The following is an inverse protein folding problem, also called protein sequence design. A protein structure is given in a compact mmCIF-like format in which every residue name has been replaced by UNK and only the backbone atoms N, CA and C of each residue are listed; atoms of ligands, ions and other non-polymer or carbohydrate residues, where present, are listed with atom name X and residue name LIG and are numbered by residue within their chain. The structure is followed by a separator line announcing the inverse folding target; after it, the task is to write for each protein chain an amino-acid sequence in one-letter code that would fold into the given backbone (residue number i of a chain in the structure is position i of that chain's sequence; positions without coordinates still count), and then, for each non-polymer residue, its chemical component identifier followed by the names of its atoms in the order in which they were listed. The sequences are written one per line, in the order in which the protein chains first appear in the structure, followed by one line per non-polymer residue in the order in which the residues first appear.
data_IF_881995666673
#
_entry.id   IF_881995666673
#
_cell.length_a   1.000
_cell.length_b   1.000
_cell.length_c   1.000
_cell.angle_alpha   90.00
_cell.angle_beta   90.00
_cell.angle_gamma   90.00
#
_symmetry.space_group_name_H-M   'P 1'
#
loop_
_entity.id
_entity.type
_entity.pdbx_description
1 polymer ?
#
# COMPACT_ATOMS: atom_id res chain seq x y z
N UNK A 1 10.90 10.51 1.97
CA UNK A 1 9.47 10.20 1.67
C UNK A 1 9.56 9.21 3.22
N UNK A 2 9.24 9.42 4.20
CA UNK A 2 9.21 8.87 5.78
C UNK A 2 7.39 8.53 5.81
N UNK A 3 6.96 7.48 4.58
CA UNK A 3 5.47 7.22 5.04
C UNK A 3 5.97 5.96 5.82
N UNK A 4 5.43 5.79 7.16
CA UNK A 4 5.30 5.05 7.95
C UNK A 4 4.05 4.37 8.13
N UNK A 5 4.17 3.08 7.38
CA UNK A 5 2.81 2.33 7.50
C UNK A 5 3.07 1.25 8.83
N UNK A 6 1.67 1.98 9.27
CA UNK A 6 1.13 0.44 10.34
C UNK A 6 0.63 -0.47 9.49
N UNK A 7 0.97 -1.50 9.59
CA UNK A 7 0.81 -2.93 9.52
C UNK A 7 0.14 -3.25 10.48
N UNK A 8 -1.33 -3.41 10.53
CA UNK A 8 -1.99 -4.09 11.88
C UNK A 8 -1.91 -5.64 11.62
N UNK A 9 -1.55 -6.35 12.49
CA UNK A 9 -1.17 -8.06 12.15
C UNK A 9 -2.56 -8.24 13.29
N UNK A 10 -3.57 -9.09 12.84
CA UNK A 10 -4.59 -9.52 13.74
C UNK A 10 -4.12 -11.11 14.12
N UNK A 11 -2.96 -11.26 14.23
CA UNK A 11 -2.04 -12.27 14.91
C UNK A 11 -1.74 -12.44 16.25
N UNK A 12 -2.46 -13.14 17.32
CA UNK A 12 -2.09 -13.15 18.78
C UNK A 12 -0.99 -13.48 19.51
N UNK A 13 -0.35 -13.53 18.42
CA UNK A 13 1.28 -14.23 19.67
C UNK A 13 2.29 -13.17 19.29
N UNK A 14 2.46 -12.33 20.73
CA UNK A 14 3.38 -11.15 20.64
C UNK A 14 4.61 -10.87 21.85
N UNK A 15 5.23 -10.44 21.22
CA UNK A 15 6.18 -9.57 21.24
C UNK A 15 6.16 -8.11 20.14
N UNK A 16 5.48 -7.58 20.11
CA UNK A 16 5.35 -6.68 19.41
C UNK A 16 6.47 -5.64 19.05
N UNK A 17 7.09 -6.11 17.86
CA UNK A 17 8.19 -5.32 17.95
C UNK A 17 7.15 -4.35 16.04
N UNK A 18 7.80 -3.22 16.36
CA UNK A 18 7.16 -2.06 15.59
C UNK A 18 8.03 -2.45 14.05
N UNK A 19 7.67 -3.08 13.18
CA UNK A 19 8.11 -3.17 11.70
C UNK A 19 8.03 -1.84 11.22
N UNK A 20 9.07 -1.39 10.63
CA UNK A 20 9.35 0.10 9.79
C UNK A 20 9.58 -0.97 8.12
N UNK A 21 8.33 -0.23 7.82
CA UNK A 21 8.23 -0.67 5.77
C UNK A 21 8.36 0.60 5.32
N UNK A 22 9.19 1.14 4.78
CA UNK A 22 9.06 2.19 3.58
C UNK A 22 8.61 2.24 2.70
N UNK A 23 8.16 2.89 1.88
CA UNK A 23 7.52 3.38 0.69
C UNK A 23 8.67 3.78 -0.51
N UNK A 24 8.11 3.00 -1.46
CA UNK A 24 8.62 4.03 -2.75
C UNK A 24 7.46 4.22 -3.75
N UNK A 25 7.22 5.41 -3.88
CA UNK A 25 6.47 5.91 -4.94
C UNK A 25 7.06 5.91 -6.06
N UNK A 26 6.28 5.73 -7.29
CA UNK A 26 6.64 5.71 -8.69
C UNK A 26 5.75 6.64 -9.97
N UNK A 27 6.54 7.32 -10.36
CA UNK A 27 5.73 7.68 -11.75
C UNK A 27 7.02 7.80 -13.10
N UNK A 28 6.57 7.20 -14.25
CA UNK A 28 7.01 7.25 -15.18
C UNK A 28 8.86 6.51 -15.03
N UNK A 29 8.92 5.65 -14.04
CA UNK A 29 10.16 4.74 -13.52
C UNK A 29 10.51 5.35 -12.61
N UNK A 30 10.08 6.17 -12.24
CA UNK A 30 11.59 7.10 -10.99
C UNK A 30 10.59 7.27 -9.99
N UNK A 31 11.60 7.25 -9.03
CA UNK A 31 11.20 7.63 -7.09
C UNK A 31 10.80 9.07 -7.53
N UNK A 32 9.33 9.00 -6.96
CA UNK A 32 8.99 10.10 -6.64
C UNK A 32 8.29 10.45 -5.24
N UNK A 33 8.49 11.91 -5.29
CA UNK A 33 7.26 12.13 -3.87
C UNK A 33 6.10 13.26 -4.08
N UNK A 34 4.48 12.82 -3.55
CA UNK A 34 4.17 13.70 -3.65
C UNK A 34 3.43 14.10 -2.07
N UNK A 35 2.85 15.30 -2.43
CA UNK A 35 2.28 15.81 -1.27
C UNK A 35 1.23 16.04 -1.34
N UNK A 36 0.42 14.83 -0.39
CA UNK A 36 -1.30 14.76 -0.09
C UNK A 36 -1.92 14.50 -1.63
N UNK A 37 -0.91 13.43 -2.50
CA UNK A 37 -1.34 12.58 -3.69
C UNK A 37 -1.19 13.71 -4.61
N UNK A 38 -1.24 15.16 -4.37
CA UNK A 38 -0.93 16.10 -5.36
C UNK A 38 0.00 15.85 -6.58
N UNK A 39 -0.49 15.44 -7.64
CA UNK A 39 0.30 14.77 -8.58
C UNK A 39 1.38 16.55 -9.17
N UNK A 40 0.62 17.60 -8.97
CA UNK A 40 1.28 18.51 -9.17
C UNK A 40 2.62 19.18 -8.87
N UNK A 41 2.19 18.71 -7.23
CA UNK A 41 3.50 18.97 -5.89
C UNK A 41 4.69 17.61 -6.57
N UNK A 42 4.60 17.22 -6.91
CA UNK A 42 5.67 15.73 -7.93
C UNK A 42 7.21 16.52 -8.19
N UNK A 43 7.54 15.66 -6.93
CA UNK A 43 9.36 16.08 -6.41
C UNK A 43 10.04 14.75 -6.96
N UNK A 44 10.70 14.98 -8.01
CA UNK A 44 11.80 13.36 -8.78
C UNK A 44 12.58 13.44 -8.01
N UNK A 45 13.16 12.19 -7.21
CA UNK A 45 14.12 12.08 -6.22
C UNK A 45 15.27 11.53 -7.58
N UNK A 46 16.35 11.80 -7.95
CA UNK A 46 17.59 11.49 -8.50
C UNK A 46 18.16 10.50 -9.01
N UNK A 47 17.36 9.52 -7.90
CA UNK A 47 17.68 8.07 -7.53
C UNK A 47 17.06 7.32 -8.35
N UNK A 48 17.43 5.94 -9.07
CA UNK A 48 17.22 4.77 -9.84
C UNK A 48 16.47 4.22 -8.75
N UNK A 49 14.80 3.50 -8.70
CA UNK A 49 14.23 3.13 -7.87
C UNK A 49 14.75 1.42 -7.40
N UNK A 50 15.62 1.02 -8.28
CA UNK A 50 16.58 -0.06 -7.67
C UNK A 50 17.50 -0.20 -7.05
N UNK A 51 18.44 1.62 -7.07
CA UNK A 51 19.35 1.55 -5.88
C UNK A 51 19.12 2.26 -4.69
N UNK A 52 17.41 3.15 -4.24
CA UNK A 52 16.66 3.28 -3.40
C UNK A 52 16.68 1.92 -2.25
N UNK A 53 15.81 0.52 -2.89
CA UNK A 53 15.61 -0.70 -2.33
C UNK A 53 16.51 -1.12 -2.26
N UNK A 54 18.16 -1.21 -2.53
CA UNK A 54 19.04 -1.65 -1.86
C UNK A 54 19.87 -0.87 -1.03
N UNK A 55 19.61 0.48 -0.65
CA UNK A 55 20.42 1.27 0.33
C UNK A 55 18.92 0.70 1.17
N UNK A 56 18.01 0.72 1.08
CA UNK A 56 17.09 0.32 2.11
C UNK A 56 17.26 -1.09 2.91
N UNK A 57 17.92 -1.98 2.07
CA UNK A 57 17.95 -3.20 2.40
C UNK A 57 19.25 -3.47 2.94
N UNK A 58 20.27 -2.27 2.61
CA UNK A 58 21.64 -2.28 3.44
C UNK A 58 21.43 -1.81 4.84
N UNK A 59 20.29 -0.79 5.00
CA UNK A 59 20.06 -0.71 6.23
C UNK A 59 19.09 -1.47 7.06
N UNK A 60 18.82 -2.87 6.80
CA UNK A 60 18.41 -3.68 7.42
C UNK A 60 16.69 -4.07 7.56
N UNK A 61 16.22 -3.05 6.49
CA UNK A 61 15.21 -3.35 5.74
C UNK A 61 14.60 -4.80 5.09
N UNK A 62 13.36 -4.98 5.88
CA UNK A 62 12.89 -6.27 5.12
C UNK A 62 12.04 -6.37 4.60
N UNK A 63 10.83 -5.66 4.46
CA UNK A 63 9.61 -5.14 3.47
C UNK A 63 9.88 -3.78 3.02
N UNK A 64 9.19 -3.63 2.05
CA UNK A 64 9.32 -2.57 0.99
C UNK A 64 7.71 -2.57 0.31
N UNK A 65 7.00 -1.43 0.69
CA UNK A 65 5.74 -0.81 0.05
C UNK A 65 6.36 -0.29 -0.80
N UNK A 66 5.67 -0.28 -2.67
CA UNK A 66 6.00 -0.15 -3.81
C UNK A 66 4.74 0.39 -4.73
N UNK A 67 4.42 1.59 -5.08
CA UNK A 67 3.44 2.42 -4.87
C UNK A 67 3.01 2.87 -6.45
N UNK A 68 2.61 1.89 -7.63
CA UNK A 68 2.56 2.85 -9.00
C UNK A 68 1.75 3.47 -9.14
N UNK A 69 2.12 4.69 -9.10
CA UNK A 69 1.01 5.92 -9.00
C UNK A 69 0.82 6.28 -10.45
N UNK A 70 1.03 5.74 -11.92
CA UNK A 70 0.65 5.18 -13.03
C UNK A 70 -0.42 4.69 -12.94
N UNK A 71 -0.03 3.64 -12.40
CA UNK A 71 -1.41 2.82 -12.22
C UNK A 71 -2.45 2.98 -11.29
N UNK A 72 -2.04 3.76 -10.37
CA UNK A 72 -3.24 4.42 -9.79
C UNK A 72 -4.06 5.36 -10.74
N UNK A 73 -3.46 5.84 -11.19
CA UNK A 73 -3.90 7.03 -12.18
C UNK A 73 -5.06 6.63 -13.48
N UNK A 74 -4.21 5.18 -14.36
CA UNK A 74 -4.69 4.48 -15.45
C UNK A 74 -5.75 3.91 -14.68
N UNK A 75 -5.66 2.89 -13.60
CA UNK A 75 -6.61 1.94 -13.00
C UNK A 75 -6.00 0.55 -14.08
N UNK A 76 -4.66 0.75 -13.70
CA UNK A 76 -4.08 -0.95 -14.46
C UNK A 76 -2.77 -0.52 -14.52
N UNK A 77 -1.99 -1.97 -13.84
CA UNK A 77 -0.61 -2.16 -13.53
C UNK A 77 0.17 -1.39 -14.99
N UNK A 78 1.16 -0.42 -14.34
CA UNK A 78 1.66 0.51 -15.48
C UNK A 78 3.61 -0.13 -15.30
N UNK A 79 4.07 0.40 -14.04
CA UNK A 79 5.33 0.17 -13.55
C UNK A 79 6.06 -1.35 -13.20
N UNK A 80 5.25 -2.39 -13.65
CA UNK A 80 6.11 -3.62 -13.48
C UNK A 80 7.26 -4.14 -13.37
N UNK A 81 7.88 -3.43 -14.66
CA UNK A 81 9.45 -3.47 -15.04
C UNK A 81 10.14 -3.10 -13.80
N UNK A 82 9.39 -1.47 -13.03
CA UNK A 82 10.03 -1.87 -11.73
C UNK A 82 10.11 -2.39 -11.03
N UNK A 83 9.25 -2.77 -10.72
CA UNK A 83 9.06 -3.69 -9.57
C UNK A 83 9.82 -5.46 -9.96
N UNK A 84 9.68 -5.72 -11.17
CA UNK A 84 10.86 -6.82 -11.65
C UNK A 84 12.01 -6.61 -11.12
N UNK A 85 12.92 -5.32 -11.50
CA UNK A 85 14.13 -4.90 -11.08
C UNK A 85 14.28 -4.85 -9.75
N UNK A 86 13.29 -4.47 -8.98
CA UNK A 86 13.97 -4.44 -7.81
C UNK A 86 13.54 -6.05 -7.17
N UNK A 87 12.58 -6.66 -7.33
CA UNK A 87 12.26 -8.03 -6.94
C UNK A 87 13.93 -9.02 -7.57
N UNK A 88 14.31 -8.57 -8.93
CA UNK A 88 15.36 -9.02 -8.66
C UNK A 88 16.67 -9.14 -8.19
N UNK A 89 16.97 -7.71 -7.93
CA UNK A 89 18.34 -7.43 -7.34
C UNK A 89 18.23 -7.16 -6.04
N UNK A 90 17.04 -7.40 -4.83
CA UNK A 90 16.74 -7.46 -3.71
C UNK A 90 16.42 -8.26 -3.03
N UNK A 91 16.06 -8.91 -2.02
CA UNK A 91 15.37 -9.49 -0.93
C UNK A 91 14.74 -9.51 -0.27
N UNK A 92 14.06 -8.04 -0.34
CA UNK A 92 13.17 -7.40 -0.16
C UNK A 92 11.85 -8.30 -0.36
N UNK A 93 11.29 -8.38 1.07
CA UNK A 93 9.30 -8.62 0.66
C UNK A 93 8.76 -7.84 0.45
N UNK A 94 7.97 -7.42 -1.20
CA UNK A 94 7.83 -6.59 -1.96
C UNK A 94 6.07 -6.70 -1.92
N UNK A 95 5.84 -5.90 -1.21
CA UNK A 95 4.18 -5.09 -1.00
C UNK A 95 4.24 -4.40 -1.98
N UNK A 96 2.90 -4.72 -3.84
CA UNK A 96 2.66 -3.52 -4.61
C UNK A 96 1.10 -2.79 -4.36
N UNK A 97 1.35 -1.69 -4.54
CA UNK A 97 0.12 -1.32 -4.81
C UNK A 97 -0.15 -0.43 -6.01
N UNK A 98 -1.32 0.21 -6.30
CA UNK A 98 -1.20 1.32 -7.03
C UNK A 98 -1.44 0.25 -8.76
N UNK A 99 -3.27 0.71 -9.04
CA UNK A 99 -3.74 0.22 -10.31
C UNK A 99 -3.91 -1.31 -10.27
N UNK A 100 -4.12 -2.15 -9.75
CA UNK A 100 -4.70 -3.44 -9.75
C UNK A 100 -5.87 -3.44 -9.77
N UNK A 101 -6.82 -3.52 -10.87
CA UNK A 101 -8.44 -3.92 -10.71
C UNK A 101 -9.07 -5.07 -11.26
N UNK A 102 -8.09 -5.65 -12.43
CA UNK A 102 -8.15 -6.77 -12.67
C UNK A 102 -7.48 -7.95 -12.03
N UNK A 103 -8.12 -8.88 -12.94
CA UNK A 103 -7.42 -10.85 -12.62
C UNK A 103 -5.99 -10.83 -13.28
N UNK A 104 -6.07 -10.01 -14.34
CA UNK A 104 -4.31 -9.68 -15.43
C UNK A 104 -4.00 -8.93 -14.68
N UNK A 105 -4.08 -7.73 -13.85
CA UNK A 105 -3.23 -6.72 -12.82
C UNK A 105 -2.65 -7.72 -11.59
N UNK A 106 -3.29 -8.33 -11.47
CA UNK A 106 -3.12 -9.11 -10.15
C UNK A 106 -1.80 -10.34 -10.60
N UNK A 107 -1.88 -10.70 -11.86
CA UNK A 107 -1.01 -11.85 -12.28
C UNK A 107 0.11 -11.10 -12.45
N UNK A 108 -0.69 -9.88 -13.03
CA UNK A 108 1.13 -9.19 -13.70
C UNK A 108 1.80 -8.61 -12.04
N UNK A 109 1.44 -7.99 -11.19
CA UNK A 109 2.12 -7.97 -10.09
C UNK A 109 2.99 -9.21 -9.46
N UNK A 110 1.70 -10.39 -9.37
CA UNK A 110 2.29 -11.36 -8.59
C UNK A 110 3.86 -11.92 -9.65
N UNK A 111 3.70 -12.20 -10.88
CA UNK A 111 4.73 -12.45 -11.68
C UNK A 111 5.95 -11.74 -12.24
N UNK A 112 5.54 -10.56 -11.48
CA UNK A 112 6.96 -9.92 -11.38
C UNK A 112 7.38 -9.54 -9.73
N UNK A 113 7.49 -10.24 -8.92
CA UNK A 113 7.98 -10.63 -7.68
C UNK A 113 7.19 -9.63 -6.63
N UNK A 114 5.96 -9.44 -6.63
CA UNK A 114 5.42 -8.63 -5.56
C UNK A 114 5.04 -10.21 -5.08
N UNK A 115 5.51 -10.24 -3.21
CA UNK A 115 5.10 -11.59 -2.54
C UNK A 115 3.41 -10.76 -2.35
N UNK A 116 3.23 -9.29 -1.93
CA UNK A 116 1.62 -8.65 -1.42
C UNK A 116 1.15 -8.20 -2.42
N UNK A 117 -0.12 -8.32 -2.13
CA UNK A 117 -0.33 -6.73 -2.85
C UNK A 117 -1.46 -5.85 -2.07
N UNK A 118 -1.51 -4.76 -2.06
CA UNK A 118 -2.20 -3.76 -1.27
C UNK A 118 -3.68 -3.39 -2.51
N UNK A 119 -4.90 -3.77 -1.61
CA UNK A 119 -6.10 -3.06 -2.65
C UNK A 119 -6.87 -2.48 -1.84
N UNK A 120 -7.03 -0.94 -2.20
CA UNK A 120 -7.91 -0.29 -1.51
C UNK A 120 -9.07 -0.60 -2.97
N UNK A 121 -9.05 0.86 -3.77
CA UNK A 121 -10.66 0.78 -4.71
C UNK A 121 -10.85 -0.35 -4.71
N UNK A 122 -10.56 -1.69 -4.85
CA UNK A 122 -11.15 -2.80 -5.24
C UNK A 122 -11.89 -3.32 -4.33
N UNK A 123 -11.39 -2.69 -3.00
CA UNK A 123 -12.39 -3.75 -1.58
C UNK A 123 -13.79 -2.55 -1.35
N UNK A 124 -13.72 -1.54 -2.26
CA UNK A 124 -14.47 -0.28 -1.92
C UNK A 124 -15.90 -0.93 -3.08
N UNK A 125 -15.16 -0.67 -4.07
CA UNK A 125 -16.13 -0.64 -5.62
C UNK A 125 -16.04 -1.92 -6.19
N UNK A 126 -15.88 -3.05 -5.54
CA UNK A 126 -15.52 -4.40 -6.43
C UNK A 126 -15.54 -5.64 -4.92
N UNK A 127 -16.24 -5.49 -3.94
CA UNK A 127 -15.98 -6.25 -2.73
C UNK A 127 -16.14 -7.79 -3.19
N UNK A 128 -16.94 -8.38 -4.24
CA UNK A 128 -17.23 -9.70 -4.58
C UNK A 128 -15.83 -10.13 -5.34
N UNK A 129 -14.77 -9.20 -5.99
CA UNK A 129 -13.71 -9.07 -6.55
C UNK A 129 -12.63 -9.52 -5.73
N UNK A 130 -12.62 -8.64 -4.22
CA UNK A 130 -11.49 -8.47 -3.21
C UNK A 130 -11.84 -10.13 -2.62
N UNK A 131 -13.28 -10.72 -2.31
CA UNK A 131 -13.44 -11.52 -1.47
C UNK A 131 -12.84 -12.72 -2.86
N UNK A 132 -12.91 -13.23 -3.88
CA UNK A 132 -12.97 -13.88 -4.84
C UNK A 132 -10.71 -14.08 -4.32
N UNK A 133 -10.15 -12.97 -4.56
CA UNK A 133 -8.76 -12.93 -4.29
C UNK A 133 -8.54 -13.39 -2.74
N UNK A 134 -8.86 -12.25 -2.27
CA UNK A 134 -8.45 -13.12 -0.58
C UNK A 134 -9.00 -14.55 -0.68
N UNK A 135 -9.53 -15.32 -1.08
CA UNK A 135 -9.78 -16.70 -1.12
C UNK A 135 -8.88 -17.17 -1.88
N UNK A 136 -8.61 -17.05 -2.69
CA UNK A 136 -7.36 -17.96 -4.45
C UNK A 136 -6.07 -17.67 -3.39
N UNK A 137 -5.90 -16.37 -3.36
CA UNK A 137 -4.50 -16.39 -2.88
C UNK A 137 -4.28 -15.76 -1.27
N UNK A 138 -4.76 -15.86 -0.25
CA UNK A 138 -4.61 -15.63 0.84
C UNK A 138 -4.79 -15.08 1.90
N UNK A 139 -4.83 -14.53 2.67
CA UNK A 139 -4.56 -13.38 3.83
C UNK A 139 -3.43 -12.70 3.69
N UNK A 140 -2.15 -13.80 3.42
CA UNK A 140 -0.88 -13.45 3.91
C UNK A 140 -0.63 -12.62 2.81
N UNK A 141 -1.24 -12.34 1.29
CA UNK A 141 -0.50 -11.85 -0.17
C UNK A 141 -1.92 -11.00 -0.16
N UNK A 142 -3.28 -10.13 0.67
CA UNK A 142 -3.72 -9.98 0.11
C UNK A 142 -3.51 -8.67 1.07
N UNK A 143 -3.31 -7.30 0.93
CA UNK A 143 -3.15 -6.67 2.35
C UNK A 143 -4.55 -5.44 1.64
N UNK A 144 -5.53 -4.93 3.18
CA UNK A 144 -6.38 -4.68 2.82
C UNK A 144 -5.67 -2.70 2.68
N UNK A 145 -5.96 -1.99 1.35
CA UNK A 145 -5.79 -0.55 1.80
C UNK A 145 -6.98 -0.04 2.07
N UNK A 146 -6.67 0.93 3.11
CA UNK A 146 -7.99 1.79 3.58
C UNK A 146 -6.88 3.43 4.15
N UNK A 147 -6.63 4.05 2.80
CA UNK A 147 -6.50 5.36 3.07
C UNK A 147 -8.27 6.06 3.22
N UNK A 148 -7.45 6.77 4.38
CA UNK A 148 -8.31 7.78 4.67
C UNK A 148 -8.62 9.18 4.69
N UNK A 149 -9.44 10.16 4.24
CA UNK A 149 -9.87 11.42 4.28
C UNK A 149 -10.95 12.15 5.09
N UNK A 150 -10.99 12.59 6.20
CA UNK A 150 -11.87 12.93 7.12
C UNK A 150 -13.00 12.13 7.31
N UNK A 151 -11.99 10.93 8.29
CA UNK A 151 -12.83 10.16 8.71
C UNK A 151 -13.80 8.51 7.09
N UNK A 152 -13.89 8.95 6.61
CA UNK A 152 -13.92 8.27 5.26
C UNK A 152 -13.14 7.81 4.23
N UNK A 153 -13.37 6.09 3.75
CA UNK A 153 -12.13 5.87 2.81
C UNK A 153 -12.17 6.62 1.47
N UNK A 154 -11.12 6.96 0.77
CA UNK A 154 -10.53 7.45 -0.16
C UNK A 154 -10.17 6.19 -0.90
N UNK A 155 -10.62 6.51 -2.25
CA UNK A 155 -10.47 5.51 -3.69
C UNK A 155 -9.92 6.44 -4.88
N UNK A 156 -9.59 5.77 -6.25
CA UNK A 156 -8.84 5.82 -6.81
C UNK A 156 -8.13 7.27 -7.21
N UNK A 157 -7.11 6.45 -6.04
CA UNK A 157 -5.53 7.87 -6.19
C UNK A 157 -5.90 8.94 -5.24
N UNK A 158 -6.90 8.20 -4.05
CA UNK A 158 -7.52 9.63 -3.49
C UNK A 158 -8.51 10.85 -3.82
N UNK A 159 -9.19 10.58 -5.47
CA UNK A 159 -9.64 11.42 -6.06
C UNK A 159 -11.35 11.56 -5.74
N UNK A 160 -11.65 10.41 -5.19
CA UNK A 160 -13.02 10.38 -4.62
C UNK A 160 -12.73 9.92 -2.88
N UNK A 161 -14.03 10.26 -2.50
CA UNK A 161 -14.00 9.92 -1.13
C UNK A 161 -15.42 8.95 -1.39
N UNK A 162 -14.99 7.55 -0.82
CA UNK A 162 -16.85 6.83 -0.33
C UNK A 162 -17.60 7.27 0.93
N UNK A 163 -18.64 6.69 0.51
CA UNK A 163 -19.73 6.99 2.04
C UNK A 163 -19.08 5.65 3.64
N UNK A 164 -17.80 5.04 2.99
CA UNK A 164 -17.83 3.77 4.35
C UNK A 164 -16.69 5.02 5.24
N UNK A 165 -16.93 4.67 6.75
CA UNK A 165 -16.30 4.78 7.63
C UNK A 165 -15.22 3.75 8.00
N UNK A 166 -14.04 4.60 8.33
CA UNK A 166 -12.78 3.51 8.11
C UNK A 166 -12.95 2.34 9.27
N UNK A 167 -13.19 2.31 10.34
CA UNK A 167 -13.48 1.34 11.19
C UNK A 167 -14.55 0.36 10.94
N UNK A 168 -15.73 0.70 10.54
CA UNK A 168 -16.66 -0.39 9.99
C UNK A 168 -16.50 -0.92 8.72
N UNK A 169 -15.60 -0.43 8.09
CA UNK A 169 -14.85 -1.25 7.03
C UNK A 169 -14.07 -1.95 7.23
N UNK A 170 -12.84 -1.46 7.74
CA UNK A 170 -11.98 -2.60 8.30
C UNK A 170 -12.30 -3.52 9.29
N UNK A 171 -13.59 -3.32 10.29
CA UNK A 171 -14.02 -4.79 11.23
C UNK A 171 -15.39 -5.83 10.02
N UNK A 172 -15.35 -5.16 8.66
CA UNK A 172 -16.16 -5.70 7.79
C UNK A 172 -15.16 -6.68 7.06
N UNK A 173 -13.68 -6.53 6.90
CA UNK A 173 -12.96 -6.91 6.29
C UNK A 173 -12.00 -7.92 6.80
N UNK A 174 -11.83 -7.74 8.39
CA UNK A 174 -11.43 -8.62 9.43
C UNK A 174 -12.07 -9.92 9.46
N UNK A 175 -13.92 -9.79 9.57
CA UNK A 175 -14.39 -10.93 9.53
C UNK A 175 -14.55 -11.55 8.34
N UNK A 176 -13.87 -11.24 7.26
CA UNK A 176 -13.69 -12.37 6.00
C UNK A 176 -12.46 -12.82 5.67
N UNK A 177 -11.13 -12.78 6.81
CA UNK A 177 -10.31 -13.06 7.04
C UNK A 177 -8.99 -12.64 6.47
N UNK A 178 -9.78 -10.76 6.29
CA UNK A 178 -7.89 -10.11 6.36
C UNK A 178 -7.55 -9.90 7.39
N UNK A 179 -6.20 -10.30 7.33
CA UNK A 179 -4.79 -10.14 8.75
C UNK A 179 -4.01 -9.25 8.56
N UNK A 180 -4.05 -8.63 7.49
CA UNK A 180 -3.08 -7.09 7.40
C UNK A 180 -4.15 -5.94 6.39
N UNK A 181 -3.75 -4.68 6.99
CA UNK A 181 -4.58 -3.71 6.79
C UNK A 181 -3.62 -2.02 6.63
N UNK A 182 -3.28 -1.79 5.58
CA UNK A 182 -2.85 -0.36 5.26
C UNK A 182 -3.38 0.70 5.19
N UNK A 183 -3.40 1.82 6.32
CA UNK A 183 -3.54 3.01 6.44
C UNK A 183 -2.79 3.80 6.50
N UNK A 184 -3.33 5.02 5.57
CA UNK A 184 -2.58 6.39 5.62
C UNK A 184 -3.55 7.36 5.80
N UNK A 185 -3.54 8.16 6.58
CA UNK A 185 -4.30 9.57 6.94
C UNK A 185 -3.48 10.43 5.38
N UNK A 186 -4.50 11.06 4.53
CA UNK A 186 -3.97 11.31 3.46
C UNK A 186 -3.75 12.83 4.06
N UNK A 187 -4.66 13.49 5.05
CA UNK A 187 -4.13 14.97 5.53
C UNK A 187 -2.98 15.43 5.80
N UNK A 188 -2.03 14.07 6.22
CA UNK A 188 -0.89 14.01 6.96
C UNK A 188 0.06 13.31 6.04
N UNK A 189 -0.24 13.16 4.99
CA UNK A 189 0.64 12.49 3.83
C UNK A 189 1.52 13.39 3.43
N UNK A 190 3.14 12.92 3.53
CA UNK A 190 3.35 14.22 2.48
C UNK A 190 4.58 15.40 3.12
N UNK A 191 3.54 15.56 4.72
CA UNK A 191 3.47 16.73 5.29
C UNK A 191 4.47 16.70 6.26
N UNK A 192 5.35 16.01 6.58
CA UNK A 192 6.58 15.94 7.61
C UNK A 192 6.10 15.78 8.77
N UNK A 193 4.63 15.93 9.39
CA UNK A 193 4.35 15.99 10.68
C UNK A 193 4.22 15.09 11.83
N UNK A 194 5.18 13.80 11.04
CA UNK A 194 4.90 12.56 11.68
C UNK A 194 3.66 11.83 11.50
N UNK A 195 3.76 10.52 12.00
CA UNK A 195 2.71 9.88 11.80
C UNK A 195 1.01 10.16 12.09
N UNK A 196 -0.32 9.56 11.91
CA UNK A 196 -1.17 9.83 12.31
C UNK A 196 -1.55 8.70 13.86
N UNK A 197 -0.78 9.03 15.00
CA UNK A 197 -0.53 8.01 16.19
C UNK A 197 -2.07 7.98 16.39
N UNK A 198 -2.79 9.06 17.18
CA UNK A 198 -3.90 8.95 17.55
C UNK A 198 -5.02 7.87 16.94
N UNK A 199 -5.07 8.26 15.32
CA UNK A 199 -5.47 7.28 14.37
C UNK A 199 -5.32 5.98 14.75
N UNK A 200 -3.97 5.45 14.72
CA UNK A 200 -3.71 4.17 14.98
C UNK A 200 -3.92 3.75 16.10
N UNK A 201 -3.88 4.39 17.27
CA UNK A 201 -4.18 3.91 18.59
C UNK A 201 -6.02 3.71 18.81
N UNK A 202 -6.44 4.25 17.88
CA UNK A 202 -7.87 4.26 17.87
C UNK A 202 -8.28 2.94 17.03
N UNK A 203 -7.79 2.67 16.07
CA UNK A 203 -7.81 1.58 15.11
C UNK A 203 -7.31 0.23 15.78
N UNK A 204 -6.39 0.20 16.60
CA UNK A 204 -5.84 -0.89 17.09
C UNK A 204 -6.67 -1.39 18.93
N UNK A 205 -7.01 -0.53 19.38
CA UNK A 205 -7.36 -0.26 20.64
C UNK A 205 -8.77 -0.87 20.69
N UNK A 206 -9.38 -1.05 19.68
CA UNK A 206 -11.21 -2.44 19.16
C UNK A 206 -10.64 -3.80 19.03
#
# INVERSE_FOLDING_TARGET
SGLLFILISTNTDFHTMIEIIPAIDIIDGKCVRLSQGDYASKQEYNQDPVEMALQLEAYGIQRLHVVDLDGAASQHVVNYRVLERIAGRTSLKIDFGGGIKTDEDLVIAFDNGAQMVTLGSVAVKHPERFDKWLAQYGPEKIILGADVKNGKIAVNGWKEESNDQLEPFIDAYIKKGVTQVLCTDISRDGMMQGPATDLYHDIISQ
#
